data_IF_981515882977
#
_entry.id   IF_981515882977
#
_cell.length_a   1.000
_cell.length_b   1.000
_cell.length_c   1.000
_cell.angle_alpha   90.00
_cell.angle_beta   90.00
_cell.angle_gamma   90.00
#
_symmetry.space_group_name_H-M   'P 1'
#
loop_
_entity.id
_entity.type
_entity.pdbx_description
1 polymer ?
#
# COMPACT_ATOMS: atom_id res chain seq x y z
N UNK A 1 1.83 -35.65 7.65
CA UNK A 1 2.54 -35.12 7.98
C UNK A 1 2.09 -34.03 7.22
N UNK A 2 1.95 -33.11 7.64
CA UNK A 2 1.40 -32.36 6.78
C UNK A 2 1.80 -31.22 7.07
N UNK A 3 1.97 -30.83 7.09
CA UNK A 3 2.62 -29.99 7.11
C UNK A 3 2.32 -28.69 6.45
N UNK A 4 1.86 -28.38 5.72
CA UNK A 4 0.96 -27.72 5.43
C UNK A 4 1.28 -26.42 6.18
N UNK A 5 0.81 -26.33 7.27
CA UNK A 5 0.79 -25.04 7.84
C UNK A 5 1.85 -24.06 7.68
N UNK A 6 3.06 -24.80 7.72
CA UNK A 6 4.25 -24.02 8.14
C UNK A 6 4.19 -22.71 6.64
N UNK A 7 3.73 -23.08 6.07
CA UNK A 7 3.98 -22.75 4.69
C UNK A 7 3.63 -21.13 4.91
N UNK A 8 2.57 -20.77 5.49
CA UNK A 8 1.61 -19.83 5.46
C UNK A 8 2.35 -18.72 5.87
N UNK A 9 3.57 -19.10 7.37
CA UNK A 9 4.19 -18.13 8.13
C UNK A 9 4.89 -16.78 7.44
N UNK A 10 5.20 -17.04 6.21
CA UNK A 10 6.00 -16.81 5.38
C UNK A 10 5.60 -15.38 4.48
N UNK A 11 4.54 -15.34 4.57
CA UNK A 11 3.82 -14.49 4.14
C UNK A 11 3.58 -12.77 4.72
N UNK A 12 3.82 -11.86 4.35
CA UNK A 12 3.22 -10.76 5.21
C UNK A 12 2.09 -10.17 4.00
N UNK A 13 1.70 -8.67 4.89
CA UNK A 13 0.85 -8.22 3.78
C UNK A 13 0.89 -6.56 4.23
N UNK A 14 0.35 -5.51 3.97
CA UNK A 14 0.12 -4.27 3.98
C UNK A 14 -1.10 -3.63 3.70
N UNK A 15 -1.91 -3.51 5.01
CA UNK A 15 -3.27 -2.93 5.01
C UNK A 15 -3.11 -1.44 5.54
N UNK A 16 -4.55 -0.82 5.37
CA UNK A 16 -4.29 0.26 5.75
C UNK A 16 -5.96 0.87 4.87
N UNK A 17 -5.79 2.22 5.27
CA UNK A 17 -7.20 2.87 5.04
C UNK A 17 -6.64 4.26 4.06
N UNK A 18 -7.27 4.46 3.22
CA UNK A 18 -7.26 5.45 2.28
C UNK A 18 -8.12 6.91 2.88
N UNK A 19 -8.13 8.01 3.31
CA UNK A 19 -8.73 9.44 3.43
C UNK A 19 -8.62 10.32 3.52
N UNK A 20 -9.46 11.72 3.03
CA UNK A 20 -9.19 12.84 2.54
C UNK A 20 -8.90 13.62 3.48
N UNK A 21 -8.45 14.99 3.39
CA UNK A 21 -8.14 16.29 4.74
C UNK A 21 -9.03 15.99 5.73
N UNK A 22 -10.01 16.32 5.11
CA UNK A 22 -11.10 16.04 6.21
C UNK A 22 -11.35 15.02 6.59
N UNK A 23 -10.74 13.38 6.71
CA UNK A 23 -11.22 12.27 7.40
C UNK A 23 -11.56 11.49 6.72
N UNK A 24 -12.62 12.00 5.81
CA UNK A 24 -13.85 11.04 4.86
C UNK A 24 -12.73 10.06 4.17
N UNK A 25 -13.01 8.72 4.57
CA UNK A 25 -12.55 7.80 3.42
C UNK A 25 -12.74 8.06 1.97
N UNK A 26 -11.64 7.28 1.19
CA UNK A 26 -11.44 7.88 -0.31
C UNK A 26 -12.26 6.11 -0.95
N UNK A 27 -13.36 5.76 -1.38
CA UNK A 27 -13.59 4.66 -1.80
C UNK A 27 -12.80 4.64 -3.71
N UNK A 28 -13.03 3.48 -3.85
CA UNK A 28 -12.29 3.14 -5.21
C UNK A 28 -10.96 3.89 -6.26
N UNK A 29 -10.10 4.02 -4.90
CA UNK A 29 -8.82 4.51 -5.06
C UNK A 29 -8.10 3.43 -5.82
N UNK A 30 -7.65 3.64 -6.94
CA UNK A 30 -6.60 2.62 -7.47
C UNK A 30 -5.36 2.86 -7.04
N UNK A 31 -4.82 1.83 -6.62
CA UNK A 31 -3.90 1.42 -5.97
C UNK A 31 -2.82 0.32 -6.39
N UNK A 32 -1.17 0.59 -6.97
CA UNK A 32 -0.24 -0.13 -7.12
C UNK A 32 0.70 -0.29 -6.14
N UNK A 33 1.19 -1.45 -5.98
CA UNK A 33 2.18 -2.36 -5.30
C UNK A 33 3.31 -2.50 -5.68
N UNK A 34 4.79 -2.29 -5.72
CA UNK A 34 5.92 -2.99 -6.89
C UNK A 34 6.90 -3.35 -6.07
N UNK A 35 7.28 -4.71 -5.83
CA UNK A 35 8.48 -4.49 -5.35
C UNK A 35 9.44 -4.60 -5.94
N UNK A 36 10.34 -3.89 -5.19
CA UNK A 36 11.90 -3.28 -5.89
C UNK A 36 12.07 -3.97 -6.43
N UNK A 37 13.06 -5.26 -6.16
CA UNK A 37 13.62 -6.56 -6.22
C UNK A 37 13.17 -7.20 -7.48
N UNK A 38 12.19 -7.44 -7.84
CA UNK A 38 11.96 -8.10 -8.81
C UNK A 38 10.60 -7.68 -9.92
N UNK A 39 10.60 -6.34 -9.42
CA UNK A 39 9.34 -4.97 -10.21
C UNK A 39 8.22 -6.07 -10.30
N UNK A 40 7.78 -6.90 -9.90
CA UNK A 40 6.54 -7.38 -9.35
C UNK A 40 5.46 -6.31 -8.94
N UNK A 41 4.22 -6.27 -10.03
CA UNK A 41 3.08 -5.53 -9.57
C UNK A 41 2.26 -5.86 -8.96
N UNK A 42 0.98 -5.46 -7.94
CA UNK A 42 0.11 -6.06 -7.52
C UNK A 42 -0.81 -4.92 -7.34
N UNK A 43 -2.20 -5.03 -8.18
CA UNK A 43 -2.94 -3.85 -7.63
C UNK A 43 -4.09 -4.08 -6.96
N UNK A 44 -4.69 -2.93 -6.51
CA UNK A 44 -5.66 -3.08 -5.23
C UNK A 44 -6.54 -2.10 -5.58
N UNK A 45 -7.95 -1.82 -5.26
CA UNK A 45 -8.64 -0.61 -4.76
C UNK A 45 -9.09 -0.41 -3.87
N UNK A 46 -9.65 0.48 -3.25
CA UNK A 46 -10.31 0.90 -2.09
C UNK A 46 -11.47 0.51 -1.85
N UNK A 47 -11.73 -0.04 -0.47
CA UNK A 47 -13.22 -0.30 -0.70
C UNK A 47 -14.49 1.18 -0.19
N UNK A 48 -15.51 0.86 0.17
CA UNK A 48 -16.32 1.96 0.21
C UNK A 48 -16.12 2.69 1.80
N UNK A 49 -15.39 1.97 2.39
CA UNK A 49 -14.82 2.51 3.60
C UNK A 49 -12.87 2.87 3.48
N UNK A 50 -12.77 2.81 2.54
CA UNK A 50 -11.15 3.48 2.26
C UNK A 50 -10.64 2.11 2.35
N UNK A 51 -10.66 1.29 2.44
CA UNK A 51 -9.88 0.05 3.30
C UNK A 51 -9.12 -0.39 1.72
N UNK A 52 -7.76 -0.91 2.26
CA UNK A 52 -7.39 -2.01 1.22
C UNK A 52 -6.76 -2.88 1.75
N UNK A 53 -5.77 -4.23 1.16
CA UNK A 53 -5.04 -5.09 1.70
C UNK A 53 -4.28 -5.24 0.24
N UNK A 54 -3.06 -5.53 0.17
CA UNK A 54 -2.02 -5.90 -0.25
C UNK A 54 -1.81 -7.62 0.43
N UNK A 55 -2.27 -8.83 0.12
CA UNK A 55 -2.11 -9.91 1.42
C UNK A 55 -0.61 -10.80 0.41
N UNK A 56 -0.42 -11.70 0.47
CA UNK A 56 0.87 -12.60 0.29
C UNK A 56 1.99 -11.90 -0.17
N UNK A 57 2.67 -11.09 0.56
CA UNK A 57 3.54 -10.77 0.23
C UNK A 57 4.62 -11.12 0.43
N UNK A 58 6.09 -11.12 0.05
CA UNK A 58 7.04 -11.80 0.10
C UNK A 58 8.47 -10.49 0.54
N UNK A 59 8.72 -10.89 1.71
CA UNK A 59 9.65 -9.79 2.32
C UNK A 59 10.34 -9.16 1.00
N UNK A 60 10.76 -7.92 1.45
CA UNK A 60 11.17 -6.82 0.97
C UNK A 60 10.98 -5.66 0.68
N UNK A 61 11.50 -4.70 -0.32
CA UNK A 61 10.98 -3.42 -0.39
C UNK A 61 10.15 -3.22 -1.57
N UNK A 62 9.36 -2.18 -1.34
CA UNK A 62 7.97 -2.07 -2.02
C UNK A 62 7.88 -0.77 -2.29
N UNK A 63 7.58 -0.19 -3.20
CA UNK A 63 6.68 1.14 -3.16
C UNK A 63 5.13 1.31 -3.98
N UNK A 64 4.60 1.86 -3.44
CA UNK A 64 2.78 1.73 -3.54
C UNK A 64 2.77 3.30 -3.49
N UNK A 65 1.92 3.19 -4.84
CA UNK A 65 1.18 4.70 -5.66
C UNK A 65 -0.57 4.32 -5.70
N UNK A 66 -0.75 5.44 -5.25
CA UNK A 66 -2.29 5.40 -5.31
C UNK A 66 -2.47 6.78 -6.11
N UNK A 67 -3.98 6.92 -6.59
CA UNK A 67 -3.91 7.56 -7.70
C UNK A 67 -6.00 7.47 -7.90
N UNK A 68 -6.53 8.45 -7.51
CA UNK A 68 -8.00 8.69 -6.64
C UNK A 68 -8.61 10.05 -8.01
N UNK A 69 -9.67 9.72 -8.69
CA UNK A 69 -10.05 11.24 -9.23
C UNK A 69 -10.21 12.13 -8.01
N UNK A 70 -9.75 13.45 -8.36
CA UNK A 70 -9.99 14.82 -7.62
C UNK A 70 -8.89 14.87 -6.92
N UNK A 71 -7.58 13.72 -6.56
CA UNK A 71 -6.79 14.00 -5.39
C UNK A 71 -5.49 13.53 -6.36
N UNK A 72 -4.53 14.17 -5.66
CA UNK A 72 -2.92 14.02 -6.33
C UNK A 72 -2.00 12.68 -6.15
N UNK A 73 -1.65 12.02 -7.24
CA UNK A 73 -1.57 11.20 -7.17
C UNK A 73 -0.04 11.27 -6.09
N UNK A 74 -0.20 9.62 -4.84
CA UNK A 74 0.61 9.46 -3.85
C UNK A 74 1.41 8.67 -4.36
N UNK A 75 2.63 8.33 -3.67
CA UNK A 75 3.82 7.99 -4.28
C UNK A 75 4.88 7.64 -3.00
N UNK A 76 4.62 6.36 -2.08
CA UNK A 76 5.71 5.98 -0.99
C UNK A 76 6.42 5.25 -1.21
N UNK A 77 7.56 5.35 -1.35
CA UNK A 77 9.24 4.20 -1.30
C UNK A 77 9.44 3.72 -0.47
N UNK A 78 10.38 2.85 -0.32
CA UNK A 78 11.23 2.18 0.64
C UNK A 78 10.12 2.11 1.86
N UNK A 79 9.17 0.93 1.22
CA UNK A 79 8.53 0.46 2.35
C UNK A 79 9.33 -0.99 2.42
N UNK A 80 9.51 -1.36 3.64
CA UNK A 80 10.09 -2.91 3.83
C UNK A 80 9.27 -3.53 4.45
N UNK A 81 8.90 -4.59 4.03
CA UNK A 81 8.48 -5.68 4.58
C UNK A 81 8.80 -6.90 4.82
N UNK A 82 9.01 -7.71 6.43
CA UNK A 82 9.47 -8.46 6.29
C UNK A 82 8.67 -9.85 6.12
N UNK A 83 8.95 -10.93 6.90
CA UNK A 83 8.51 -12.24 6.66
C UNK A 83 7.44 -11.96 8.04
N UNK A 84 6.30 -12.84 7.46
CA UNK A 84 5.70 -12.64 8.77
C UNK A 84 4.52 -11.58 9.30
N UNK A 85 5.22 -10.50 8.30
CA UNK A 85 4.76 -9.16 9.07
C UNK A 85 3.10 -8.82 8.28
N UNK A 86 2.94 -8.09 9.64
CA UNK A 86 1.51 -7.40 8.62
C UNK A 86 1.42 -5.88 9.16
N UNK A 87 2.16 -4.58 7.65
CA UNK A 87 2.37 -3.73 7.56
C UNK A 87 1.34 -2.46 7.44
N UNK A 88 0.61 -1.31 8.77
CA UNK A 88 -0.34 -0.83 8.60
C UNK A 88 -0.32 0.65 7.86
N UNK A 89 -0.68 0.95 6.83
CA UNK A 89 -0.29 2.33 6.29
C UNK A 89 -1.18 3.16 5.97
N UNK A 90 -1.97 3.96 6.75
CA UNK A 90 -2.90 4.90 6.51
C UNK A 90 -2.65 5.75 6.11
N UNK A 91 -3.12 5.95 4.28
CA UNK A 91 -3.04 7.44 3.76
C UNK A 91 -3.98 8.66 3.82
N UNK A 92 -3.43 9.52 3.54
CA UNK A 92 -4.20 11.21 3.84
C UNK A 92 -3.82 11.65 2.10
N UNK A 93 -5.03 11.52 1.53
CA UNK A 93 -4.41 12.25 -0.01
C UNK A 93 -5.24 13.50 0.13
N UNK A 94 -4.33 14.09 -0.70
CA UNK A 94 -4.69 15.45 -1.02
C UNK A 94 -5.17 16.31 -2.45
N UNK A 95 -5.88 17.04 -2.32
CA UNK A 95 -7.05 17.38 -3.30
C UNK A 95 -6.04 17.91 -3.91
N UNK A 96 -6.48 17.89 -5.35
CA UNK A 96 -5.44 18.82 -6.56
C UNK A 96 -5.62 17.83 -8.01
N UNK A 97 -5.12 18.28 -8.69
CA UNK A 97 -5.43 17.43 -10.19
C UNK A 97 -4.16 16.25 -10.47
N UNK A 98 -4.77 15.10 -10.94
CA UNK A 98 -4.07 14.02 -11.13
C UNK A 98 -2.67 14.11 -11.62
N UNK A 99 -1.87 14.91 -12.78
CA UNK A 99 -1.28 15.65 -12.86
C UNK A 99 0.05 15.73 -11.71
N UNK A 100 -0.32 16.23 -10.50
CA UNK A 100 0.25 16.66 -9.43
C UNK A 100 1.01 15.14 -8.76
N UNK A 101 1.33 14.91 -8.44
CA UNK A 101 2.55 13.90 -7.42
C UNK A 101 2.90 14.24 -5.87
N UNK A 102 2.35 13.92 -5.08
CA UNK A 102 2.84 13.73 -3.95
C UNK A 102 3.59 12.46 -3.61
N UNK A 103 4.94 12.99 -3.37
CA UNK A 103 5.82 11.70 -3.00
C UNK A 103 6.36 11.78 -1.68
N UNK A 104 6.33 10.92 -1.08
CA UNK A 104 6.80 10.28 0.50
C UNK A 104 8.08 9.13 0.35
N UNK A 105 9.01 9.63 0.86
CA UNK A 105 9.71 8.66 1.27
C UNK A 105 9.78 7.85 2.39
N UNK A 106 9.42 6.57 2.94
CA UNK A 106 9.14 6.01 4.29
C UNK A 106 10.48 5.99 4.73
N UNK A 107 11.31 6.74 4.86
CA UNK A 107 12.53 6.34 5.47
C UNK A 107 12.27 5.92 6.60
N UNK A 108 13.57 4.98 6.77
CA UNK A 108 12.95 4.29 7.89
C UNK A 108 14.32 4.79 9.18
N UNK A 109 13.96 5.76 9.24
CA UNK A 109 14.24 6.95 10.08
C UNK A 109 13.22 5.85 11.21
N UNK A 110 13.35 5.94 12.13
CA UNK A 110 12.65 5.67 13.31
C UNK A 110 13.05 5.78 14.04
#
# INVERSE_FOLDING_TARGET
>A
MCFSGWAQGTRALITGIVHDPSGAAVPAADMSLRALATSAVSKASTGADGYYTFPNLVAGVYELSISAKGFRDYVQRGITVNLDQQVRIDVALEIGATTDTVQVVADASP
#
